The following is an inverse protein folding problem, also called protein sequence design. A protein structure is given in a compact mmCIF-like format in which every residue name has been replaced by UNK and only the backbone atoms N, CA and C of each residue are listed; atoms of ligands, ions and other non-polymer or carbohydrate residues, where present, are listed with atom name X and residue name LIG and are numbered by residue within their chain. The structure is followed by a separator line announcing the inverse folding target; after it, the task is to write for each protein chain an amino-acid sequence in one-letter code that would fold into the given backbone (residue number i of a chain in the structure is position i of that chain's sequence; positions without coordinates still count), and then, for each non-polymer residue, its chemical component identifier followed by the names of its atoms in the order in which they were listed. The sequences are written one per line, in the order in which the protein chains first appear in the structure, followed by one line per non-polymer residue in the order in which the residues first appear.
data_IF_790460309726
#
_entry.id   IF_790460309726
#
_cell.length_a   1.000
_cell.length_b   1.000
_cell.length_c   1.000
_cell.angle_alpha   90.00
_cell.angle_beta   90.00
_cell.angle_gamma   90.00
#
_symmetry.space_group_name_H-M   'P 1'
#
loop_
_entity.id
_entity.type
_entity.pdbx_description
1 polymer ?
#
# COMPACT_ATOMS: atom_id res chain seq x y z
N UNK A 1 30.17 10.20 -34.63
CA UNK A 1 29.93 9.14 -34.54
C UNK A 1 29.27 8.87 -35.64
N UNK A 2 30.32 8.15 -36.49
CA UNK A 2 30.18 8.00 -38.21
C UNK A 2 28.76 7.27 -38.10
N UNK A 3 27.95 7.64 -39.17
CA UNK A 3 26.68 7.20 -39.74
C UNK A 3 26.78 5.91 -40.28
N UNK A 4 27.88 5.35 -41.11
CA UNK A 4 28.49 4.08 -41.58
C UNK A 4 28.32 2.90 -40.42
N UNK A 5 28.58 3.54 -38.81
CA UNK A 5 28.65 2.17 -37.87
C UNK A 5 27.81 2.40 -37.51
N UNK A 6 26.51 2.96 -37.21
CA UNK A 6 25.26 2.58 -37.09
C UNK A 6 24.71 1.87 -38.50
N UNK A 7 25.09 2.49 -39.43
CA UNK A 7 24.32 1.40 -40.08
C UNK A 7 24.92 -0.20 -40.39
N UNK A 8 25.69 -0.40 -39.94
CA UNK A 8 26.79 -2.08 -39.72
C UNK A 8 25.67 -2.73 -38.95
N UNK A 9 25.70 -3.99 -39.37
CA UNK A 9 24.84 -5.17 -38.03
C UNK A 9 25.62 -4.81 -36.70
N UNK A 10 27.02 -5.06 -36.83
CA UNK A 10 27.42 -4.76 -35.43
C UNK A 10 27.12 -3.47 -34.52
N UNK A 11 27.21 -2.06 -35.55
CA UNK A 11 26.76 -1.15 -34.39
C UNK A 11 25.38 -1.15 -34.12
N UNK A 12 24.35 -1.96 -35.13
CA UNK A 12 23.30 -1.50 -35.12
C UNK A 12 22.50 -2.75 -33.21
N UNK A 13 23.33 -3.37 -32.95
CA UNK A 13 23.41 -4.69 -32.18
C UNK A 13 23.79 -3.79 -31.08
N UNK A 14 25.11 -3.25 -31.08
CA UNK A 14 25.70 -2.55 -30.15
C UNK A 14 24.85 -1.22 -29.38
N UNK A 15 24.08 -0.84 -30.61
CA UNK A 15 23.09 0.25 -30.19
C UNK A 15 22.06 -0.25 -29.11
N UNK A 16 21.42 -1.35 -29.46
CA UNK A 16 19.75 -2.11 -29.28
C UNK A 16 20.67 -2.57 -27.82
N UNK A 17 22.12 -2.78 -27.84
CA UNK A 17 22.13 -3.43 -26.53
C UNK A 17 22.62 -2.30 -25.23
N UNK A 18 23.15 -0.92 -26.11
CA UNK A 18 23.06 0.25 -25.14
C UNK A 18 21.88 0.55 -24.91
N UNK A 19 20.83 0.99 -25.49
CA UNK A 19 19.23 1.36 -25.38
C UNK A 19 18.70 -0.17 -24.60
N UNK A 20 18.90 -1.25 -24.37
CA UNK A 20 18.76 -1.81 -23.56
C UNK A 20 19.34 -1.46 -21.91
N UNK A 21 20.10 -1.98 -21.39
CA UNK A 21 20.69 -1.30 -20.74
C UNK A 21 20.42 -0.17 -19.99
N UNK A 22 20.32 0.89 -21.06
CA UNK A 22 19.52 2.17 -20.57
C UNK A 22 18.34 2.49 -19.79
N UNK A 23 17.46 1.30 -20.60
CA UNK A 23 16.07 1.68 -20.58
C UNK A 23 16.24 0.07 -18.95
N UNK A 24 17.31 -0.63 -18.59
CA UNK A 24 16.67 -1.34 -17.69
C UNK A 24 17.40 -0.66 -16.38
N UNK A 25 17.95 -0.13 -17.09
CA UNK A 25 19.09 0.67 -15.28
C UNK A 25 18.12 1.89 -15.17
N UNK A 26 17.38 2.35 -15.90
CA UNK A 26 16.46 3.56 -15.39
C UNK A 26 14.96 3.08 -14.89
N UNK A 27 14.28 1.40 -15.51
CA UNK A 27 13.34 0.59 -14.80
C UNK A 27 13.79 0.50 -13.73
N UNK A 28 15.05 -0.18 -13.22
CA UNK A 28 15.78 -0.53 -11.65
C UNK A 28 15.74 0.39 -10.73
N UNK A 29 16.06 1.54 -11.13
CA UNK A 29 16.08 3.06 -10.84
C UNK A 29 14.64 3.13 -10.19
N UNK A 30 13.81 3.44 -10.96
CA UNK A 30 12.31 3.63 -10.74
C UNK A 30 11.63 2.81 -9.95
N UNK A 31 11.68 1.76 -9.98
CA UNK A 31 11.64 0.55 -9.32
C UNK A 31 12.03 0.82 -7.68
N UNK A 32 13.37 0.97 -7.73
CA UNK A 32 14.45 1.11 -6.34
C UNK A 32 13.37 2.35 -5.55
N UNK A 33 12.90 3.42 -6.34
CA UNK A 33 12.46 4.66 -5.53
C UNK A 33 11.02 4.52 -5.08
N UNK A 34 10.26 3.67 -5.92
CA UNK A 34 9.16 3.27 -5.71
C UNK A 34 9.06 2.44 -4.11
N UNK A 35 9.68 1.98 -3.87
CA UNK A 35 10.01 1.22 -3.10
C UNK A 35 10.20 1.72 -2.16
N UNK A 36 11.09 2.69 -1.98
CA UNK A 36 11.22 4.01 -0.98
C UNK A 36 9.96 4.55 -0.49
N UNK A 37 9.40 5.17 -1.47
CA UNK A 37 8.19 5.52 -1.54
C UNK A 37 6.98 4.98 -0.64
N UNK A 38 7.02 3.77 -0.80
CA UNK A 38 5.96 2.62 -0.53
C UNK A 38 6.15 2.19 1.22
N UNK A 39 7.56 2.44 1.66
CA UNK A 39 8.11 2.11 2.92
C UNK A 39 7.11 2.39 3.90
N UNK A 40 6.72 3.57 3.95
CA UNK A 40 5.56 3.87 5.19
C UNK A 40 4.52 3.16 5.50
N UNK A 41 4.11 2.91 4.04
CA UNK A 41 2.86 1.97 4.08
C UNK A 41 2.84 0.54 4.72
N UNK A 42 4.25 -0.12 3.53
CA UNK A 42 4.56 -1.27 3.79
C UNK A 42 4.53 -1.62 5.88
N UNK A 43 5.79 -0.93 6.19
CA UNK A 43 5.48 -1.14 7.78
C UNK A 43 4.32 -1.18 8.87
N UNK A 44 3.46 0.21 8.09
CA UNK A 44 2.19 0.22 9.04
C UNK A 44 1.03 -1.17 8.81
N UNK A 45 0.96 -1.35 6.98
CA UNK A 45 0.49 -2.44 6.86
C UNK A 45 1.32 -4.16 8.20
N UNK A 46 2.29 -4.06 7.89
CA UNK A 46 2.86 -5.47 8.91
C UNK A 46 2.91 -4.95 10.01
N UNK A 47 2.62 -4.11 10.70
CA UNK A 47 2.57 -3.32 12.29
C UNK A 47 0.89 -3.72 12.65
N UNK A 48 -0.32 -2.92 11.84
CA UNK A 48 -1.65 -3.51 12.11
C UNK A 48 -1.78 -4.71 12.15
N UNK A 49 -1.15 -6.00 11.39
CA UNK A 49 -1.20 -7.00 11.25
C UNK A 49 -0.74 -8.18 11.96
N UNK A 50 0.43 -8.00 12.30
CA UNK A 50 1.25 -8.01 13.94
C UNK A 50 0.61 -7.81 15.03
N UNK A 51 0.04 -6.64 15.20
CA UNK A 51 -0.94 -6.09 16.45
C UNK A 51 -2.11 -6.58 16.74
N UNK A 52 -2.88 -6.84 15.73
CA UNK A 52 -3.81 -7.75 15.58
C UNK A 52 -3.62 -9.20 16.51
N UNK A 53 -2.52 -9.97 15.51
CA UNK A 53 -2.44 -11.33 15.84
C UNK A 53 -1.92 -11.20 17.61
N UNK A 54 -1.21 -10.20 18.10
CA UNK A 54 -1.25 -10.07 19.27
C UNK A 54 -2.17 -10.21 20.50
N UNK A 55 -2.94 -9.19 20.10
CA UNK A 55 -4.31 -8.74 20.63
C UNK A 55 -5.38 -9.93 20.57
N UNK A 56 -5.77 -11.03 19.57
CA UNK A 56 -5.90 -12.31 19.52
C UNK A 56 -5.39 -13.42 19.98
N UNK A 57 -4.00 -13.38 20.56
CA UNK A 57 -2.94 -14.16 20.86
C UNK A 57 -2.73 -15.57 19.83
N UNK A 58 -2.72 -15.03 18.56
CA UNK A 58 -2.13 -15.91 17.85
C UNK A 58 -0.45 -15.53 17.68
N UNK A 59 0.07 -16.83 17.66
CA UNK A 59 1.92 -16.73 17.96
C UNK A 59 2.38 -15.82 16.35
N UNK A 60 2.84 -14.96 16.47
CA UNK A 60 3.92 -14.34 15.55
C UNK A 60 5.61 -15.42 15.83
N UNK A 61 5.54 -16.08 14.58
CA UNK A 61 6.92 -16.50 14.32
C UNK A 61 8.09 -15.57 13.96
N UNK A 62 8.13 -14.74 12.98
CA UNK A 62 8.78 -14.12 12.11
C UNK A 62 7.67 -12.42 11.72
N UNK A 63 8.97 -11.72 11.42
CA UNK A 63 8.13 -10.36 10.93
C UNK A 63 9.60 -9.40 10.43
N UNK A 64 9.22 -9.07 9.16
CA UNK A 64 9.74 -8.09 8.35
C UNK A 64 9.06 -7.22 7.99
N UNK A 65 8.70 -6.06 8.73
CA UNK A 65 8.48 -4.88 8.63
C UNK A 65 8.58 -3.99 7.74
N UNK A 66 9.54 -3.96 6.51
CA UNK A 66 10.34 -3.89 5.26
C UNK A 66 11.50 -4.54 4.87
N UNK A 67 11.67 -4.95 3.68
CA UNK A 67 12.61 -5.47 3.05
C UNK A 67 12.50 -5.52 1.62
N UNK A 68 14.10 -5.02 0.92
CA UNK A 68 14.28 -5.01 -0.63
C UNK A 68 13.98 -6.50 -1.08
N UNK A 69 13.04 -7.25 -0.88
CA UNK A 69 12.36 -8.47 -1.30
C UNK A 69 11.11 -8.68 -2.13
N UNK A 70 10.51 -9.81 -2.02
CA UNK A 70 9.30 -10.45 -2.92
C UNK A 70 8.50 -11.26 -1.55
N UNK A 71 7.64 -10.89 -0.88
CA UNK A 71 6.88 -9.69 -0.28
C UNK A 71 8.18 -8.26 0.49
N UNK A 72 7.64 -7.33 -0.17
CA UNK A 72 8.37 -5.79 0.59
C UNK A 72 8.05 -6.00 1.99
N UNK A 73 7.03 -6.76 2.69
CA UNK A 73 7.22 -7.09 3.99
C UNK A 73 6.40 -8.34 4.21
N UNK A 74 6.23 -8.67 5.91
CA UNK A 74 5.13 -9.61 5.84
C UNK A 74 5.31 -9.91 7.74
N UNK A 75 4.25 -10.40 8.31
CA UNK A 75 4.23 -11.31 9.49
C UNK A 75 4.10 -12.69 9.14
N UNK A 76 4.66 -13.30 9.43
CA UNK A 76 4.65 -15.18 9.75
C UNK A 76 3.55 -15.54 11.22
N UNK A 77 2.69 -15.96 11.03
CA UNK A 77 1.77 -15.91 12.32
C UNK A 77 1.11 -17.88 12.65
N UNK A 78 1.04 -18.19 13.71
CA UNK A 78 0.29 -19.43 13.38
C UNK A 78 -0.92 -20.04 13.14
N UNK A 79 -1.50 -20.85 12.98
CA UNK A 79 -3.08 -20.57 12.37
C UNK A 79 -3.73 -20.27 13.55
N UNK A 80 -4.70 -19.26 13.33
CA UNK A 80 -5.65 -19.07 14.35
C UNK A 80 -6.92 -20.35 14.69
N UNK A 81 -7.06 -20.16 15.83
CA UNK A 81 -7.91 -21.10 16.48
C UNK A 81 -9.11 -21.16 15.83
N UNK A 82 -9.75 -19.51 16.07
CA UNK A 82 -11.23 -19.33 15.66
C UNK A 82 -11.18 -18.61 14.69
N UNK A 83 -12.47 -18.58 14.21
CA UNK A 83 -12.63 -17.40 12.89
C UNK A 83 -12.30 -16.43 13.04
N UNK A 84 -13.05 -16.22 14.41
CA UNK A 84 -12.81 -14.24 15.06
C UNK A 84 -11.40 -13.96 14.81
N UNK A 85 -10.76 -14.63 14.92
CA UNK A 85 -9.46 -13.94 14.80
C UNK A 85 -8.55 -14.87 13.38
N UNK A 86 -8.62 -15.01 12.91
CA UNK A 86 -8.76 -14.90 11.29
C UNK A 86 -9.02 -13.78 10.80
N UNK A 87 -10.35 -13.27 11.05
CA UNK A 87 -11.05 -12.50 11.05
C UNK A 87 -10.51 -10.88 10.94
N UNK A 88 -9.93 -10.56 12.51
CA UNK A 88 -9.43 -9.66 13.12
C UNK A 88 -8.19 -9.27 12.45
N UNK A 89 -7.91 -10.58 12.30
CA UNK A 89 -5.91 -10.40 11.62
C UNK A 89 -5.77 -10.05 10.11
N UNK A 90 -6.88 -10.61 9.69
CA UNK A 90 -7.24 -10.39 7.99
C UNK A 90 -7.29 -8.79 7.45
N UNK A 91 -8.54 -8.72 8.94
CA UNK A 91 -9.08 -6.76 8.50
C UNK A 91 -8.15 -5.95 9.16
N UNK A 92 -7.35 -5.86 10.26
CA UNK A 92 -6.58 -4.83 10.58
C UNK A 92 -5.83 -4.06 9.93
N UNK A 93 -4.95 -4.55 8.70
CA UNK A 93 -4.42 -3.86 8.30
C UNK A 93 -4.83 -2.29 7.25
N UNK A 94 -5.70 -3.13 6.50
CA UNK A 94 -6.64 -2.16 5.96
C UNK A 94 -7.84 -1.15 6.60
N UNK A 95 -7.92 -1.80 8.01
CA UNK A 95 -8.19 -0.30 8.99
C UNK A 95 -6.98 0.28 9.43
N UNK A 96 -6.39 -0.03 10.07
CA UNK A 96 -4.98 0.58 10.50
C UNK A 96 -4.05 1.48 9.21
N UNK A 97 -4.15 1.05 8.05
CA UNK A 97 -3.58 1.72 7.45
C UNK A 97 -4.43 3.29 6.51
N UNK A 98 -5.63 2.85 7.02
CA UNK A 98 -6.81 3.64 6.68
C UNK A 98 -7.21 4.30 7.51
N UNK A 99 -6.65 4.34 8.82
CA UNK A 99 -7.28 5.42 9.74
C UNK A 99 -5.52 6.68 9.98
N UNK A 100 -4.96 6.01 9.60
CA UNK A 100 -3.18 6.40 9.58
C UNK A 100 -3.14 7.24 8.41
N UNK A 101 -3.32 7.13 7.40
CA UNK A 101 -3.34 7.49 5.99
C UNK A 101 -4.61 8.97 6.07
N UNK A 102 -5.63 8.61 6.88
CA UNK A 102 -6.36 9.78 6.76
C UNK A 102 -6.12 10.73 7.74
N UNK A 103 -5.95 10.17 9.12
CA UNK A 103 -4.73 11.10 10.16
C UNK A 103 -4.25 11.97 9.30
N UNK A 104 -3.24 11.71 8.66
CA UNK A 104 -1.84 12.41 8.09
C UNK A 104 -2.91 13.51 7.13
N UNK A 105 -3.39 12.88 6.26
CA UNK A 105 -4.64 13.82 5.26
C UNK A 105 -5.47 15.07 5.78
N UNK A 106 -6.02 14.67 7.00
CA UNK A 106 -6.36 15.38 7.66
C UNK A 106 -5.25 16.84 8.02
N UNK A 107 -4.62 16.21 8.33
CA UNK A 107 -3.40 17.39 9.49
C UNK A 107 -2.85 18.18 7.60
N UNK A 108 -2.59 17.43 6.39
CA UNK A 108 -2.34 18.08 5.44
C UNK A 108 -3.16 18.88 5.06
N UNK A 109 -4.65 18.54 5.25
CA UNK A 109 -5.64 19.60 4.48
C UNK A 109 -6.30 21.14 5.66
N UNK A 110 -5.92 20.29 6.96
CA UNK A 110 -5.96 21.65 8.08
C UNK A 110 -4.52 22.90 7.58
N UNK A 111 -3.31 22.03 7.43
CA UNK A 111 -2.33 22.82 7.36
C UNK A 111 -2.28 23.28 6.01
N UNK A 112 -2.91 23.08 4.53
CA UNK A 112 -3.28 23.80 3.75
C UNK A 112 -4.30 25.27 3.93
N UNK A 113 -5.48 24.51 4.73
CA UNK A 113 -6.10 25.49 5.04
C UNK A 113 -5.56 26.86 5.34
N UNK A 114 -5.07 26.50 6.65
CA UNK A 114 -4.61 27.97 7.36
C UNK A 114 -3.36 28.82 7.01
N UNK A 115 -2.68 28.42 5.91
CA UNK A 115 -1.05 28.53 4.91
C UNK A 115 -1.60 29.61 3.94
N UNK A 116 -3.01 29.35 3.32
CA UNK A 116 -3.42 30.46 2.34
C UNK A 116 -2.09 29.69 1.20
N UNK A 117 -1.35 30.84 0.63
CA UNK A 117 -0.68 30.93 -0.96
C UNK A 117 0.62 30.04 -0.04
N UNK A 118 0.70 29.00 -1.32
CA UNK A 118 1.92 27.78 -0.88
C UNK A 118 3.31 28.53 -1.03
N UNK A 119 3.20 29.55 -2.08
CA UNK A 119 4.50 29.89 -2.61
C UNK A 119 4.90 30.97 -1.47
N UNK A 120 4.33 31.80 -0.63
CA UNK A 120 4.79 32.32 0.14
C UNK A 120 5.30 31.91 1.89
N UNK A 121 4.96 30.25 1.81
CA UNK A 121 4.89 29.54 2.45
C UNK A 121 6.49 29.21 2.87
N UNK A 122 6.60 29.11 4.22
CA UNK A 122 7.92 29.02 5.04
C UNK A 122 8.44 27.47 4.69
N UNK A 123 9.90 27.27 4.55
CA UNK A 123 10.20 25.80 3.90
C UNK A 123 9.18 24.98 4.81
N UNK A 124 9.44 24.72 6.73
CA UNK A 124 8.79 23.98 7.51
C UNK A 124 7.59 23.69 6.98
N UNK A 125 6.69 24.56 6.66
CA UNK A 125 5.25 23.97 6.35
C UNK A 125 5.07 23.64 5.48
N UNK A 126 5.63 23.98 3.92
CA UNK A 126 6.39 22.89 2.68
C UNK A 126 6.67 21.79 3.49
N UNK A 127 8.14 21.66 3.62
CA UNK A 127 7.90 19.97 4.20
C UNK A 127 7.27 18.97 5.21
N UNK A 128 6.55 19.87 5.61
CA UNK A 128 5.50 19.60 6.36
C UNK A 128 4.26 18.80 5.71
N UNK A 129 3.96 19.37 4.51
CA UNK A 129 2.75 19.19 3.84
C UNK A 129 3.32 17.98 2.66
N UNK A 130 4.43 18.36 2.49
CA UNK A 130 5.09 17.16 1.55
C UNK A 130 5.02 15.85 2.47
N UNK A 131 5.72 15.79 3.87
CA UNK A 131 6.13 14.47 4.03
C UNK A 131 4.53 13.95 4.92
N UNK A 132 3.69 15.11 5.18
CA UNK A 132 1.99 14.35 5.28
C UNK A 132 1.16 13.94 4.24
N UNK A 133 1.75 14.17 3.06
CA UNK A 133 0.93 14.20 1.78
C UNK A 133 1.70 12.58 1.80
N UNK A 134 3.44 12.41 1.63
CA UNK A 134 4.02 11.26 1.68
C UNK A 134 3.41 9.97 2.14
N UNK A 135 3.24 10.30 3.80
CA UNK A 135 2.72 9.56 4.41
C UNK A 135 1.31 9.10 3.93
N UNK A 136 0.69 9.65 3.55
CA UNK A 136 -0.91 9.65 3.51
C UNK A 136 -1.13 8.70 1.84
N UNK A 137 -0.49 9.24 1.33
CA UNK A 137 0.09 8.34 0.10
C UNK A 137 0.10 6.74 -0.21
N UNK A 138 1.22 6.88 0.40
CA UNK A 138 2.20 5.55 1.12
C UNK A 138 1.29 4.65 1.85
N UNK A 139 0.48 4.92 2.95
CA UNK A 139 -0.20 4.23 4.12
C UNK A 139 -1.40 3.50 3.32
N UNK A 140 -1.97 4.75 2.54
CA UNK A 140 -3.58 4.42 1.63
C UNK A 140 -2.74 3.66 0.63
N UNK A 141 -1.83 3.40 0.04
CA UNK A 141 -1.62 2.59 -1.11
C UNK A 141 -1.81 1.11 -0.49
N UNK A 142 -0.92 1.04 0.34
CA UNK A 142 -1.10 -0.02 1.14
C UNK A 142 -2.20 -0.82 2.19
N UNK A 143 -3.15 0.06 2.39
CA UNK A 143 -4.19 -0.45 2.99
C UNK A 143 -4.62 -1.67 2.97
N UNK A 144 -4.86 -2.05 1.40
CA UNK A 144 -5.85 -3.49 0.95
C UNK A 144 -5.04 -4.57 1.85
N UNK A 145 -5.63 -5.76 2.37
CA UNK A 145 -4.96 -6.67 2.73
C UNK A 145 -4.70 -7.60 1.48
N UNK A 146 -3.79 -8.14 1.79
CA UNK A 146 -2.96 -9.54 0.61
C UNK A 146 -3.96 -10.33 0.12
N UNK A 147 -3.44 -11.28 -1.19
CA UNK A 147 -4.80 -12.09 -1.27
C UNK A 147 -4.09 -13.18 -0.84
N UNK A 148 -3.21 -13.68 0.01
CA UNK A 148 -3.02 -14.76 1.44
C UNK A 148 -3.95 -14.35 2.43
N UNK A 149 -3.99 -13.22 2.35
CA UNK A 149 -5.16 -12.93 3.81
C UNK A 149 -6.65 -13.22 3.36
N UNK A 150 -7.08 -13.09 2.35
CA UNK A 150 -8.47 -13.62 1.48
C UNK A 150 -8.35 -14.80 1.60
N UNK A 151 -7.65 -15.65 0.67
CA UNK A 151 -7.46 -17.58 0.91
C UNK A 151 -7.80 -17.64 2.47
N UNK A 152 -6.88 -17.30 3.23
CA UNK A 152 -6.58 -17.86 4.25
C UNK A 152 -8.71 -17.88 5.38
N UNK A 153 -8.71 -16.58 5.18
CA UNK A 153 -10.48 -16.45 5.95
C UNK A 153 -11.15 -17.19 4.49
N UNK A 154 -11.37 -16.86 3.19
CA UNK A 154 -11.75 -18.00 2.45
C UNK A 154 -11.86 -19.57 2.64
N UNK A 155 -10.98 -19.63 3.01
CA UNK A 155 -10.73 -21.46 3.20
C UNK A 155 -11.22 -21.61 4.38
N UNK A 156 -10.96 -20.47 5.64
CA UNK A 156 -12.18 -20.54 6.89
C UNK A 156 -13.58 -21.00 6.37
N UNK A 157 -13.85 -19.74 6.00
CA UNK A 157 -14.79 -19.51 6.02
C UNK A 157 -16.01 -20.91 5.28
N UNK A 158 -15.45 -21.52 4.20
CA UNK A 158 -15.86 -22.83 3.47
C UNK A 158 -15.49 -23.95 4.19
N UNK A 159 -15.00 -24.03 5.53
CA UNK A 159 -14.77 -25.09 6.53
C UNK A 159 -15.70 -25.33 7.41
N UNK A 160 -16.17 -23.94 7.61
CA UNK A 160 -17.13 -24.11 9.22
C UNK A 160 -18.25 -23.09 8.62
N UNK A 161 -18.97 -23.22 7.47
CA UNK A 161 -20.61 -22.08 7.29
C UNK A 161 -21.21 -23.16 7.33
N UNK A 162 -20.81 -25.12 7.68
CA UNK A 162 -22.31 -25.78 7.98
C UNK A 162 -22.29 -25.83 9.50
N UNK A 163 -21.16 -25.13 10.02
CA UNK A 163 -21.56 -25.58 11.60
C UNK A 163 -21.92 -24.00 12.17
N UNK A 164 -21.33 -23.24 11.69
CA UNK A 164 -21.11 -21.69 12.07
C UNK A 164 -21.50 -20.60 10.82
N UNK A 165 -22.63 -20.57 10.60
CA UNK A 165 -23.33 -19.54 9.60
C UNK A 165 -22.82 -18.23 9.45
N UNK A 166 -22.07 -17.37 10.81
CA UNK A 166 -21.88 -16.89 11.01
C UNK A 166 -20.71 -16.26 10.08
N UNK A 167 -19.67 -17.21 10.11
CA UNK A 167 -18.35 -17.09 9.14
C UNK A 167 -18.38 -16.41 7.79
N UNK A 168 -19.96 -16.40 7.00
CA UNK A 168 -20.58 -16.09 5.39
C UNK A 168 -20.50 -14.48 5.59
N UNK A 169 -20.76 -14.12 7.02
CA UNK A 169 -20.41 -12.38 7.34
C UNK A 169 -18.93 -11.89 6.72
N UNK A 170 -17.66 -12.52 6.97
CA UNK A 170 -16.85 -12.47 6.34
C UNK A 170 -16.66 -12.35 4.53
N UNK A 171 -17.38 -12.98 4.00
CA UNK A 171 -17.40 -13.62 2.79
C UNK A 171 -17.33 -12.21 2.37
N UNK A 172 -18.21 -11.48 2.02
CA UNK A 172 -18.04 -9.88 1.58
C UNK A 172 -16.68 -9.01 1.85
N UNK A 173 -16.25 -9.13 2.63
CA UNK A 173 -14.53 -8.99 2.83
C UNK A 173 -13.83 -9.58 2.19
N UNK A 174 -13.75 -10.64 2.45
CA UNK A 174 -12.88 -11.76 0.65
C UNK A 174 -13.28 -11.37 -0.33
N UNK A 175 -14.49 -11.06 -0.91
CA UNK A 175 -14.48 -10.51 -2.47
C UNK A 175 -13.70 -9.13 -2.50
N UNK A 176 -14.28 -8.38 -1.11
CA UNK A 176 -13.81 -6.77 -1.60
C UNK A 176 -11.99 -7.34 -1.66
N UNK A 177 -11.10 -7.97 -0.74
CA UNK A 177 -9.86 -8.11 -1.09
C UNK A 177 -9.62 -8.81 -1.89
N UNK A 178 -10.30 -9.47 -2.92
CA UNK A 178 -10.10 -9.90 -4.09
C UNK A 178 -9.96 -8.89 -5.34
N UNK A 179 -11.25 -7.96 -5.03
CA UNK A 179 -11.68 -7.30 -6.13
C UNK A 179 -10.78 -5.78 -6.11
N UNK A 180 -10.38 -5.21 -4.70
CA UNK A 180 -9.46 -4.73 -4.61
C UNK A 180 -7.84 -5.13 -5.43
N UNK A 181 -7.16 -6.16 -4.63
CA UNK A 181 -6.15 -6.84 -5.42
C UNK A 181 -6.18 -7.15 -6.64
N UNK A 182 -7.54 -6.89 -7.54
CA UNK A 182 -7.48 -7.25 -8.93
C UNK A 182 -7.65 -6.22 -9.88
N UNK A 183 -7.79 -5.20 -9.01
CA UNK A 183 -7.94 -3.73 -9.90
C UNK A 183 -6.59 -2.90 -9.16
N UNK A 184 -5.45 -3.32 -8.34
CA UNK A 184 -4.32 -2.63 -7.88
C UNK A 184 -3.79 -2.45 -9.26
N UNK A 185 -4.19 -3.16 -10.28
CA UNK A 185 -3.17 -3.37 -11.60
C UNK A 185 -3.40 -2.11 -12.50
N UNK A 186 -5.38 -1.99 -11.80
CA UNK A 186 -5.65 -0.43 -12.65
C UNK A 186 -5.56 0.77 -11.48
N UNK A 187 -4.53 0.59 -10.68
CA UNK A 187 -4.41 2.05 -9.50
C UNK A 187 -5.34 1.99 -8.81
N UNK A 188 -6.15 1.05 -8.28
CA UNK A 188 -7.26 1.28 -7.20
C UNK A 188 -6.59 1.63 -6.17
N UNK A 189 -5.52 1.05 -5.79
CA UNK A 189 -5.12 1.11 -4.11
C UNK A 189 -4.35 3.07 -4.58
N UNK A 190 -4.36 3.75 -5.48
CA UNK A 190 -3.97 5.00 -5.46
C UNK A 190 -5.05 6.10 -5.42
N UNK A 191 -6.48 5.35 -6.46
CA UNK A 191 -7.19 6.23 -6.38
C UNK A 191 -7.81 5.78 -5.00
N UNK A 192 -7.82 4.80 -4.33
CA UNK A 192 -8.28 5.07 -2.84
C UNK A 192 -7.63 5.95 -2.03
N UNK A 193 -6.51 6.02 -2.02
CA UNK A 193 -5.59 6.55 -1.10
C UNK A 193 -6.16 8.46 -1.33
N UNK A 194 -6.20 8.50 -2.58
CA UNK A 194 -6.41 9.98 -3.10
C UNK A 194 -8.14 10.13 -2.70
N UNK A 195 -9.22 9.08 -2.90
CA UNK A 195 -10.17 9.39 -2.22
C UNK A 195 -10.45 9.83 -0.66
N UNK A 196 -9.31 9.07 0.44
CA UNK A 196 -9.29 9.41 1.91
C UNK A 196 -8.77 10.75 1.57
N UNK A 197 -7.68 11.43 0.83
CA UNK A 197 -7.38 12.72 0.78
C UNK A 197 -8.18 13.93 0.53
N UNK A 198 -9.26 13.60 -0.54
CA UNK A 198 -10.46 14.08 -0.92
C UNK A 198 -11.47 14.31 0.33
N UNK A 199 -11.70 13.22 0.98
CA UNK A 199 -12.59 13.05 1.76
C UNK A 199 -12.23 13.98 3.49
N UNK A 200 -11.18 13.50 3.22
CA UNK A 200 -10.15 14.28 4.34
C UNK A 200 -10.10 15.79 4.02
N UNK A 201 -9.76 16.50 3.08
CA UNK A 201 -10.04 17.94 2.72
C UNK A 201 -11.79 18.68 2.52
N UNK A 202 -12.31 17.39 2.01
CA UNK A 202 -13.97 17.64 2.76
C UNK A 202 -14.38 18.18 4.52
N UNK A 203 -13.93 16.78 5.39
CA UNK A 203 -13.89 17.17 6.44
C UNK A 203 -13.84 18.51 6.81
N UNK A 204 -12.52 18.42 6.19
CA UNK A 204 -11.84 20.44 6.96
C UNK A 204 -12.61 21.60 6.19
N UNK A 205 -13.46 21.33 5.29
CA UNK A 205 -14.01 22.79 4.63
C UNK A 205 -13.23 23.13 3.21
N UNK A 206 -12.50 22.48 3.11
CA UNK A 206 -11.52 23.15 1.53
C UNK A 206 -12.45 22.78 0.60
N UNK A 207 -13.60 21.94 0.53
CA UNK A 207 -14.20 21.19 -0.69
C UNK A 207 -13.66 20.42 -1.43
N UNK A 208 -14.02 19.81 -2.73
CA UNK A 208 -13.64 18.99 -3.08
C UNK A 208 -11.94 19.70 -4.08
N UNK A 209 -10.84 19.75 -3.91
CA UNK A 209 -9.64 19.99 -4.40
C UNK A 209 -10.02 19.37 -6.08
#
# INVERSE_FOLDING_TARGET
MNAELLASPIGLVAAVIALTVVLVGISTLFWGLFRLFTVPGVVVHEFAHKQACDLVGVPVLEVAYFRFGDPPGYVRHGQPERYRESFVVSVAPFLGNTLVAFAAFLGLAALLETTGELRTASLTTVATALALGWFGLSIGMHAFPSTGDANALWDRSRAEWRQSPRVLLGVPFVVVIYVANLLSWLWADLLYAIGLFVLAAWVVGIGPV
#
